data_IF_690993791101
#
_entry.id   IF_690993791101
#
_cell.length_a   1.000
_cell.length_b   1.000
_cell.length_c   1.000
_cell.angle_alpha   90.00
_cell.angle_beta   90.00
_cell.angle_gamma   90.00
#
_symmetry.space_group_name_H-M   'P 1'
#
loop_
_entity.id
_entity.type
_entity.pdbx_description
1 polymer ?
#
# COMPACT_ATOMS: atom_id res chain seq x y z
N UNK A 1 18.24 15.57 2.75
CA UNK A 1 19.49 14.33 2.27
C UNK A 1 18.58 13.05 1.67
N UNK A 2 18.26 13.29 0.62
CA UNK A 2 17.32 12.50 0.08
C UNK A 2 17.66 11.41 -0.18
N UNK A 3 17.78 9.50 0.04
CA UNK A 3 18.55 8.57 -0.44
C UNK A 3 17.56 8.39 -1.39
N UNK A 4 17.48 8.31 -2.57
CA UNK A 4 16.58 7.35 -3.50
C UNK A 4 17.40 5.93 -3.58
N UNK A 5 16.27 4.81 -3.81
CA UNK A 5 16.95 3.81 -3.58
C UNK A 5 17.12 3.25 -5.09
N UNK A 6 18.86 3.37 -5.48
CA UNK A 6 19.17 2.20 -6.63
C UNK A 6 19.03 1.13 -6.63
N UNK A 7 18.73 0.66 -7.32
CA UNK A 7 18.56 -1.36 -7.62
C UNK A 7 20.01 -1.58 -8.03
N UNK A 8 20.43 -2.36 -7.17
CA UNK A 8 21.61 -2.93 -6.61
C UNK A 8 21.31 -4.31 -7.26
N UNK A 9 21.70 -5.63 -8.57
CA UNK A 9 21.30 -6.68 -8.57
C UNK A 9 22.76 -7.23 -8.27
N UNK A 10 22.37 -7.95 -7.56
CA UNK A 10 23.05 -8.93 -6.31
C UNK A 10 22.40 -10.08 -5.40
N UNK A 11 22.62 -11.43 -5.61
CA UNK A 11 21.87 -12.22 -4.49
C UNK A 11 22.48 -12.38 -2.82
N UNK A 12 21.99 -11.13 -2.84
CA UNK A 12 22.17 -10.13 -1.41
C UNK A 12 20.71 -11.06 -0.87
N UNK A 13 20.89 -11.05 0.69
CA UNK A 13 19.43 -11.38 1.81
C UNK A 13 19.07 -9.71 1.62
N UNK A 14 18.04 -9.55 0.82
CA UNK A 14 17.40 -8.14 0.78
C UNK A 14 16.74 -7.73 2.01
N UNK A 15 16.94 -7.18 2.99
CA UNK A 15 16.92 -6.38 4.44
C UNK A 15 16.21 -5.35 3.89
N UNK A 16 15.06 -5.23 4.20
CA UNK A 16 13.89 -3.98 4.11
C UNK A 16 13.36 -3.65 5.49
N UNK A 17 13.87 -2.55 5.67
CA UNK A 17 14.24 -1.93 7.45
C UNK A 17 12.68 -0.87 6.87
N UNK A 18 11.78 -0.56 8.12
CA UNK A 18 10.73 -0.04 7.74
C UNK A 18 10.48 0.63 9.53
N UNK A 19 10.49 2.00 9.34
CA UNK A 19 9.94 2.44 10.70
C UNK A 19 9.05 2.24 11.31
N UNK A 20 9.07 1.92 12.80
CA UNK A 20 8.19 1.33 13.61
C UNK A 20 6.91 2.59 13.57
N UNK A 21 7.26 3.59 13.34
CA UNK A 21 6.26 4.88 13.06
C UNK A 21 6.50 6.12 12.44
N UNK A 22 5.66 6.54 11.67
CA UNK A 22 5.63 7.52 10.76
C UNK A 22 4.95 8.89 11.12
N UNK A 23 6.20 10.12 10.93
CA UNK A 23 5.53 11.36 11.62
C UNK A 23 4.45 11.53 11.06
N UNK A 24 4.01 12.81 11.55
CA UNK A 24 2.89 13.30 10.96
C UNK A 24 3.39 14.22 9.59
N UNK A 25 4.60 14.63 9.83
CA UNK A 25 5.02 15.77 8.80
C UNK A 25 5.04 14.23 7.50
N UNK A 26 6.20 13.38 8.15
CA UNK A 26 6.43 12.67 6.81
C UNK A 26 4.85 12.14 6.27
N UNK A 27 3.95 12.10 7.11
CA UNK A 27 2.36 11.52 6.58
C UNK A 27 2.02 12.79 5.88
N UNK A 28 2.07 13.93 6.22
CA UNK A 28 1.41 15.07 5.27
C UNK A 28 2.18 15.03 3.89
N UNK A 29 3.40 14.92 3.63
CA UNK A 29 3.68 14.92 2.48
C UNK A 29 3.56 14.08 1.92
N UNK A 30 3.67 12.49 2.34
CA UNK A 30 3.56 11.47 1.71
C UNK A 30 2.30 10.51 1.02
N UNK A 31 1.42 11.50 1.90
CA UNK A 31 -0.35 10.69 1.37
C UNK A 31 -1.00 10.59 0.39
N UNK A 32 -0.41 11.76 -0.41
CA UNK A 32 -0.84 12.27 -1.51
C UNK A 32 -0.01 11.61 -2.90
N UNK A 33 1.13 11.51 -2.05
CA UNK A 33 1.92 11.10 -3.45
C UNK A 33 2.25 9.20 -2.90
N UNK A 34 1.69 8.34 -2.32
CA UNK A 34 1.45 7.19 -2.11
C UNK A 34 0.33 6.35 -3.24
N UNK A 35 0.62 5.84 -4.49
CA UNK A 35 -0.10 5.22 -5.05
C UNK A 35 -0.55 3.63 -4.81
N UNK A 36 -1.71 3.09 -4.87
CA UNK A 36 -1.60 1.51 -4.75
C UNK A 36 -1.13 1.18 -5.44
N UNK A 37 -0.11 -0.13 -5.18
CA UNK A 37 0.59 -0.82 -6.28
C UNK A 37 -0.55 -1.77 -6.70
N UNK A 38 -0.34 -2.10 -8.28
CA UNK A 38 -1.32 -2.80 -9.27
C UNK A 38 -1.65 -3.80 -8.37
N UNK A 39 -1.61 -4.45 -7.95
CA UNK A 39 -1.55 -6.03 -7.09
C UNK A 39 -2.97 -5.78 -6.02
N UNK A 40 -2.66 -4.81 -5.62
CA UNK A 40 -4.01 -3.82 -4.57
C UNK A 40 -5.36 -4.42 -5.28
N UNK A 41 -6.00 -5.71 -4.19
CA UNK A 41 -8.01 -5.83 -4.72
C UNK A 41 -7.94 -6.11 -6.76
N UNK A 42 -6.73 -6.01 -7.34
CA UNK A 42 -6.90 -6.84 -8.24
C UNK A 42 -7.88 -8.09 -8.28
N UNK A 43 -8.91 -7.51 -9.31
CA UNK A 43 -9.96 -8.42 -9.67
C UNK A 43 -11.27 -7.97 -8.62
N UNK A 44 -11.05 -7.29 -7.55
CA UNK A 44 -12.49 -6.63 -6.70
C UNK A 44 -13.04 -5.76 -7.86
N UNK A 45 -14.88 -6.18 -7.32
CA UNK A 45 -15.40 -5.20 -7.90
C UNK A 45 -15.61 -3.98 -7.08
N UNK A 46 -15.42 -2.74 -7.26
CA UNK A 46 -15.10 -1.92 -6.83
C UNK A 46 -16.64 -1.01 -6.93
N UNK A 47 -17.30 -1.49 -8.30
CA UNK A 47 -18.70 -0.46 -8.44
C UNK A 47 -19.42 -0.87 -7.11
N UNK A 48 -20.44 0.55 -6.70
CA UNK A 48 -21.24 0.56 -5.75
C UNK A 48 -22.45 -0.10 -5.95
N UNK A 49 -23.31 -0.52 -5.93
CA UNK A 49 -24.42 -0.89 -5.99
C UNK A 49 -25.56 -0.63 -7.30
N UNK A 50 -25.57 0.65 -6.53
CA UNK A 50 -26.16 2.25 -7.05
C UNK A 50 -25.90 2.38 -8.29
N UNK A 51 -24.66 2.16 -9.17
CA UNK A 51 -23.94 2.13 -10.11
C UNK A 51 -24.40 1.05 -11.24
N UNK A 52 -24.79 -0.18 -10.52
CA UNK A 52 -25.11 -1.23 -11.23
C UNK A 52 -26.30 -0.93 -12.09
N UNK A 53 -27.51 -0.53 -11.52
CA UNK A 53 -28.28 0.08 -12.04
C UNK A 53 -28.75 1.44 -12.67
N UNK A 54 -28.10 1.69 -13.18
CA UNK A 54 -27.55 3.20 -13.87
C UNK A 54 -26.48 2.79 -15.32
N UNK A 55 -27.65 2.30 -15.94
CA UNK A 55 -27.40 1.81 -17.36
C UNK A 55 -26.30 2.67 -18.15
N UNK A 56 -26.65 4.46 -18.22
CA UNK A 56 -25.39 5.60 -18.66
C UNK A 56 -24.11 5.17 -17.71
N UNK A 57 -24.17 4.51 -16.59
CA UNK A 57 -22.65 4.39 -16.61
C UNK A 57 -21.74 3.51 -17.51
N UNK A 58 -22.09 2.69 -18.55
CA UNK A 58 -21.46 1.53 -19.30
C UNK A 58 -20.96 2.77 -20.62
N UNK A 59 -21.47 3.80 -20.64
CA UNK A 59 -21.10 5.13 -21.76
C UNK A 59 -19.95 6.01 -21.27
N UNK A 60 -19.50 5.75 -20.09
CA UNK A 60 -17.97 6.25 -19.73
C UNK A 60 -17.23 5.46 -19.04
N UNK A 61 -16.47 4.49 -19.87
CA UNK A 61 -15.55 3.29 -19.45
C UNK A 61 -14.55 4.20 -18.94
N UNK A 62 -14.04 5.07 -19.46
CA UNK A 62 -12.79 5.74 -19.00
C UNK A 62 -12.80 6.50 -17.72
N UNK A 63 -13.79 7.18 -17.43
CA UNK A 63 -14.21 7.82 -16.07
C UNK A 63 -14.37 6.71 -15.30
N UNK A 64 -14.80 5.29 -15.14
CA UNK A 64 -15.06 4.38 -14.10
C UNK A 64 -13.90 4.27 -14.09
N UNK A 65 -13.32 3.36 -14.97
CA UNK A 65 -11.64 3.20 -14.81
C UNK A 65 -10.86 4.54 -13.71
N UNK A 66 -11.07 5.65 -13.93
CA UNK A 66 -10.40 6.54 -13.37
C UNK A 66 -10.98 6.44 -12.05
N UNK A 67 -12.14 6.63 -11.33
CA UNK A 67 -13.03 6.14 -10.24
C UNK A 67 -12.28 5.15 -9.70
N UNK A 68 -12.33 3.62 -10.28
CA UNK A 68 -11.86 2.68 -9.35
C UNK A 68 -10.24 3.08 -9.03
N UNK A 69 -9.68 3.40 -9.99
CA UNK A 69 -8.43 3.62 -9.21
C UNK A 69 -8.15 4.71 -8.42
N UNK A 70 -9.05 5.72 -7.98
CA UNK A 70 -8.83 6.47 -7.19
C UNK A 70 -9.96 6.10 -5.92
N UNK A 71 -10.64 5.27 -6.06
CA UNK A 71 -11.00 4.43 -4.81
C UNK A 71 -9.81 3.32 -4.16
N UNK A 72 -8.97 2.68 -5.23
CA UNK A 72 -8.49 1.72 -4.80
C UNK A 72 -7.42 2.37 -3.89
N UNK A 73 -6.48 3.27 -4.33
CA UNK A 73 -5.88 4.23 -4.13
C UNK A 73 -6.13 4.92 -2.38
N UNK A 74 -7.28 5.52 -2.34
CA UNK A 74 -7.55 5.83 -1.16
C UNK A 74 -7.90 4.60 0.03
N UNK A 75 -8.70 3.60 -0.61
CA UNK A 75 -8.31 2.41 0.29
C UNK A 75 -7.21 1.75 0.87
N UNK A 76 -6.61 1.22 0.30
CA UNK A 76 -4.87 1.68 0.02
C UNK A 76 -4.21 2.34 1.16
N UNK A 77 -4.12 3.70 1.28
CA UNK A 77 -4.01 4.85 1.59
C UNK A 77 -4.63 4.81 3.05
N UNK A 78 -5.77 4.90 3.30
CA UNK A 78 -6.79 4.31 4.53
C UNK A 78 -5.94 3.10 5.65
N UNK A 79 -6.06 1.88 4.78
CA UNK A 79 -5.29 0.89 5.38
C UNK A 79 -3.82 0.93 5.72
N UNK A 80 -2.96 1.67 5.04
CA UNK A 80 -2.09 2.08 5.34
C UNK A 80 -1.84 2.72 6.96
N UNK A 81 -2.72 3.86 7.11
CA UNK A 81 -2.92 4.70 8.43
C UNK A 81 -3.56 3.76 9.21
N UNK A 82 -4.64 3.13 8.91
CA UNK A 82 -4.86 1.77 10.10
C UNK A 82 -4.00 1.38 10.52
N UNK A 83 -3.44 0.33 9.78
CA UNK A 83 -2.08 0.05 10.61
C UNK A 83 -0.61 1.00 11.21
N UNK A 84 -0.86 1.68 10.88
CA UNK A 84 -0.14 3.02 11.52
C UNK A 84 -0.71 3.22 12.89
N UNK A 85 -1.75 3.38 13.35
CA UNK A 85 -3.00 3.70 14.19
C UNK A 85 -2.22 2.36 15.14
N UNK A 86 -1.97 1.20 14.79
CA UNK A 86 -1.92 0.11 15.42
C UNK A 86 -0.55 0.14 15.87
N UNK A 87 0.06 0.62 14.94
CA UNK A 87 2.03 1.11 15.36
C UNK A 87 2.09 1.73 16.75
N UNK A 88 1.43 2.92 16.34
CA UNK A 88 1.03 4.17 17.67
C UNK A 88 0.88 3.20 18.79
N UNK A 89 -0.12 2.78 18.98
CA UNK A 89 -0.72 2.39 19.91
C UNK A 89 0.07 1.27 20.98
N UNK A 90 1.35 0.40 20.23
CA UNK A 90 2.47 0.11 20.95
C UNK A 90 3.53 0.45 20.68
N UNK A 91 3.81 1.49 20.69
CA UNK A 91 4.73 2.73 20.46
C UNK A 91 5.65 2.69 21.79
N UNK A 92 5.34 2.12 22.79
CA UNK A 92 6.61 1.95 23.82
C UNK A 92 6.94 0.51 23.83
N UNK A 93 6.17 -0.38 23.28
CA UNK A 93 7.14 -1.56 23.98
C UNK A 93 7.34 -2.34 22.59
N UNK A 94 7.65 -1.37 20.84
CA UNK A 94 7.83 -1.72 19.82
C UNK A 94 8.74 -0.54 18.98
N UNK A 95 9.93 0.24 19.97
CA UNK A 95 10.01 1.22 19.24
C UNK A 95 11.38 1.39 18.13
N UNK A 96 11.65 -0.23 17.65
CA UNK A 96 12.76 -0.60 17.07
C UNK A 96 12.29 -0.41 15.23
N UNK A 97 13.05 -0.10 14.85
CA UNK A 97 12.62 -0.07 13.25
C UNK A 97 12.21 -2.03 12.79
N UNK A 98 11.44 -2.14 12.54
CA UNK A 98 10.94 -3.67 11.82
C UNK A 98 12.15 -3.98 10.72
N UNK A 99 12.53 -5.18 10.78
CA UNK A 99 13.51 -5.67 9.75
C UNK A 99 12.75 -6.94 8.95
N UNK A 100 12.11 -7.08 7.77
CA UNK A 100 11.65 -8.33 6.49
C UNK A 100 13.07 -8.33 6.04
N UNK A 101 13.39 -9.48 6.39
CA UNK A 101 14.42 -10.58 6.13
C UNK A 101 13.95 -11.00 4.62
N UNK A 102 14.48 -11.24 3.40
CA UNK A 102 13.66 -12.07 2.10
C UNK A 102 14.52 -13.71 3.34
N UNK A 103 13.45 -14.57 3.58
CA UNK A 103 13.59 -15.81 3.88
C UNK A 103 13.99 -16.94 2.16
N UNK A 104 15.02 -17.06 2.23
CA UNK A 104 15.30 -17.79 1.19
C UNK A 104 14.69 -19.09 0.82
N UNK A 105 13.96 -18.81 -0.55
CA UNK A 105 13.14 -20.11 -0.39
C UNK A 105 11.98 -21.00 0.07
N UNK A 106 10.42 -20.64 0.09
CA UNK A 106 9.79 -21.74 0.17
C UNK A 106 10.38 -22.83 -0.89
N UNK A 107 11.27 -23.63 0.11
CA UNK A 107 11.35 -24.84 -0.52
C UNK A 107 9.95 -25.59 0.14
N UNK A 108 9.27 -26.41 -0.82
CA UNK A 108 8.06 -27.33 -0.33
C UNK A 108 8.82 -28.41 0.91
N UNK A 109 7.69 -28.82 1.76
CA UNK A 109 7.61 -29.92 2.12
C UNK A 109 6.23 -30.27 2.56
N UNK A 110 6.30 -31.08 1.22
CA UNK A 110 5.36 -32.15 1.24
C UNK A 110 5.77 -33.40 1.87
#
# INVERSE_FOLDING_TARGET
ATVAPGESAGGAESTFSFPAFRSEEWIKAEFDTIKAPPAVLLGADLMPNYMADFAPVNLYPAKVAQVREQIRTALFRQALFKVQNVEVTHLEECREPRVLRRGLALGGAA
#
